data_IF_998315712743
#
_entry.id   IF_998315712743
#
_cell.length_a   1.000
_cell.length_b   1.000
_cell.length_c   1.000
_cell.angle_alpha   90.00
_cell.angle_beta   90.00
_cell.angle_gamma   90.00
#
_symmetry.space_group_name_H-M   'P 1'
#
loop_
_entity.id
_entity.type
_entity.pdbx_description
1 polymer ?
#
# COMPACT_ATOMS: atom_id res chain seq x y z
N UNK A 1 -3.79 -22.12 36.09
CA UNK A 1 -4.99 -21.59 35.46
C UNK A 1 -4.63 -20.55 34.59
N UNK A 2 -4.76 -20.06 33.39
CA UNK A 2 -4.62 -19.13 33.07
C UNK A 2 -5.60 -17.70 33.37
N UNK A 3 -5.08 -16.62 33.38
CA UNK A 3 -5.74 -15.43 33.53
C UNK A 3 -7.39 -15.52 32.69
N UNK A 4 -7.48 -15.49 31.52
CA UNK A 4 -8.30 -15.92 30.72
C UNK A 4 -9.51 -16.79 31.11
N UNK A 5 -9.49 -18.29 31.71
CA UNK A 5 -10.10 -18.90 32.05
C UNK A 5 -10.68 -18.61 33.66
N UNK A 6 -9.82 -17.56 34.50
CA UNK A 6 -10.52 -17.25 35.72
C UNK A 6 -11.70 -16.23 35.64
N UNK A 7 -11.34 -15.35 34.62
CA UNK A 7 -12.33 -14.34 33.86
C UNK A 7 -13.47 -14.54 33.36
N UNK A 8 -13.46 -15.94 32.70
CA UNK A 8 -14.55 -16.35 31.77
C UNK A 8 -15.51 -17.47 32.97
N UNK A 9 -14.58 -18.06 33.78
CA UNK A 9 -15.14 -18.40 34.56
C UNK A 9 -15.97 -17.52 35.69
N UNK A 10 -15.61 -16.11 36.28
CA UNK A 10 -16.15 -15.58 36.90
C UNK A 10 -17.41 -14.92 36.41
N UNK A 11 -17.63 -14.27 35.11
CA UNK A 11 -18.69 -14.13 34.31
C UNK A 11 -19.54 -15.00 34.26
N UNK A 12 -19.05 -16.43 33.59
CA UNK A 12 -20.22 -17.68 33.54
C UNK A 12 -20.86 -17.75 34.61
N UNK A 13 -20.41 -17.30 36.16
CA UNK A 13 -21.01 -17.92 37.53
C UNK A 13 -22.43 -16.95 37.47
N UNK A 14 -22.16 -15.92 37.27
CA UNK A 14 -23.60 -14.31 37.15
C UNK A 14 -24.39 -14.75 36.10
N UNK A 15 -25.70 -14.67 35.96
CA UNK A 15 -26.75 -14.75 35.50
C UNK A 15 -27.59 -13.81 34.13
N UNK A 16 -27.06 -12.82 35.05
CA UNK A 16 -27.54 -11.37 34.19
C UNK A 16 -27.09 -11.77 32.78
N UNK A 17 -27.91 -10.89 31.78
CA UNK A 17 -27.53 -10.75 30.57
C UNK A 17 -25.87 -9.35 30.58
N UNK A 18 -26.12 -8.73 31.48
CA UNK A 18 -24.96 -7.87 31.26
C UNK A 18 -23.30 -8.52 31.48
N UNK A 19 -23.44 -9.93 32.76
CA UNK A 19 -22.45 -10.50 32.80
C UNK A 19 -22.32 -11.87 31.30
N UNK A 20 -23.08 -12.50 31.19
CA UNK A 20 -23.21 -13.16 29.68
C UNK A 20 -22.53 -12.39 28.71
N UNK A 21 -22.65 -11.30 28.39
CA UNK A 21 -21.96 -10.42 27.43
C UNK A 21 -20.60 -10.17 27.67
N UNK A 22 -20.16 -9.68 29.08
CA UNK A 22 -18.58 -9.99 29.38
C UNK A 22 -18.10 -10.87 29.53
N UNK A 23 -18.78 -12.20 29.51
CA UNK A 23 -18.39 -13.57 29.23
C UNK A 23 -18.00 -13.46 27.56
N UNK A 24 -18.57 -13.56 26.64
CA UNK A 24 -18.45 -13.55 25.53
C UNK A 24 -17.37 -12.61 24.68
N UNK A 25 -17.58 -11.44 25.53
CA UNK A 25 -16.10 -10.62 24.80
C UNK A 25 -15.43 -10.77 25.73
N UNK A 26 -14.77 -11.31 26.91
CA UNK A 26 -13.74 -12.09 27.26
C UNK A 26 -13.11 -13.14 26.81
N UNK A 27 -14.04 -14.49 26.12
CA UNK A 27 -13.64 -14.87 25.64
C UNK A 27 -13.22 -14.89 24.25
N UNK A 28 -13.70 -13.86 23.15
CA UNK A 28 -12.98 -13.05 22.37
C UNK A 28 -11.48 -12.84 22.56
N UNK A 29 -11.51 -11.84 23.39
CA UNK A 29 -10.34 -11.15 23.72
C UNK A 29 -8.95 -11.99 23.99
N UNK A 30 -9.50 -13.11 24.80
CA UNK A 30 -8.55 -14.46 24.66
C UNK A 30 -8.19 -15.08 24.26
N UNK A 31 -9.33 -14.96 22.93
CA UNK A 31 -8.78 -15.85 21.52
C UNK A 31 -7.80 -15.25 20.89
N UNK A 32 -8.16 -13.34 20.58
CA UNK A 32 -7.34 -12.85 19.94
C UNK A 32 -5.94 -12.82 20.81
N UNK A 33 -5.93 -12.47 22.09
CA UNK A 33 -4.40 -12.63 22.78
C UNK A 33 -3.75 -14.22 22.66
N UNK A 34 -4.36 -15.37 22.80
CA UNK A 34 -4.30 -16.75 22.47
C UNK A 34 -3.26 -16.99 20.58
N UNK A 35 -4.13 -16.44 19.82
CA UNK A 35 -3.68 -16.06 18.27
C UNK A 35 -2.46 -15.36 18.41
N UNK A 36 -2.16 -14.00 18.82
CA UNK A 36 -1.06 -13.36 18.76
C UNK A 36 0.20 -13.88 19.45
N UNK A 37 0.47 -14.55 20.69
CA UNK A 37 1.49 -15.29 21.50
C UNK A 37 1.23 -16.37 20.94
N UNK A 38 0.97 -16.99 19.84
CA UNK A 38 1.12 -18.20 18.92
C UNK A 38 1.67 -17.82 17.34
N UNK A 39 1.38 -16.37 17.27
CA UNK A 39 1.95 -15.67 15.95
C UNK A 39 1.09 -16.24 14.77
N UNK A 40 0.04 -16.92 15.12
CA UNK A 40 -0.80 -16.92 14.12
C UNK A 40 -1.56 -15.77 13.05
N UNK A 41 -1.78 -14.54 13.84
CA UNK A 41 -1.94 -13.37 12.84
C UNK A 41 -0.79 -12.67 11.84
N UNK A 42 0.31 -13.11 12.32
CA UNK A 42 1.63 -13.03 11.45
C UNK A 42 1.56 -13.92 10.18
N UNK A 43 1.37 -15.67 11.21
CA UNK A 43 1.36 -16.45 9.68
C UNK A 43 0.28 -16.22 8.70
N UNK A 44 -0.92 -15.67 9.37
CA UNK A 44 -2.07 -15.80 8.08
C UNK A 44 -1.48 -14.14 7.54
N UNK A 45 -1.52 -13.36 7.66
CA UNK A 45 -0.43 -11.85 7.17
C UNK A 45 0.18 -12.46 6.03
N UNK A 46 1.36 -13.22 5.83
CA UNK A 46 2.21 -14.22 4.85
C UNK A 46 1.50 -15.02 4.46
N UNK A 47 0.34 -15.88 4.81
CA UNK A 47 -0.49 -16.75 4.05
C UNK A 47 -0.90 -15.55 2.89
N UNK A 48 -1.69 -14.53 3.44
CA UNK A 48 -3.12 -13.27 2.66
C UNK A 48 -1.91 -13.06 1.33
N UNK A 49 -0.57 -12.14 1.87
CA UNK A 49 0.42 -12.10 0.87
C UNK A 49 0.82 -12.93 -0.49
N UNK A 50 0.83 -14.56 -0.02
CA UNK A 50 0.97 -15.65 -1.36
C UNK A 50 -0.27 -15.77 -1.70
N UNK A 51 -0.97 -15.52 -1.36
CA UNK A 51 -2.73 -15.94 -2.12
C UNK A 51 -2.95 -15.02 -3.11
N UNK A 52 -2.39 -13.49 -2.46
CA UNK A 52 -2.85 -12.19 -2.99
C UNK A 52 -1.93 -12.58 -4.47
N UNK A 53 -0.58 -12.72 -4.64
CA UNK A 53 0.58 -12.27 -5.54
C UNK A 53 -0.31 -13.95 -6.32
N UNK A 54 -0.89 -14.55 -5.83
CA UNK A 54 -1.16 -15.73 -6.45
C UNK A 54 0.18 -16.84 -6.94
N UNK A 55 1.62 -16.46 -6.04
CA UNK A 55 2.73 -16.85 -6.68
C UNK A 55 3.19 -18.77 -6.47
N UNK A 56 2.47 -19.52 -5.59
CA UNK A 56 1.75 -20.78 -5.38
C UNK A 56 -0.04 -21.36 -6.18
N UNK A 57 1.37 -22.36 -6.94
CA UNK A 57 -0.06 -22.90 -7.98
C UNK A 57 -1.33 -23.73 -6.71
N UNK A 58 -1.04 -24.01 -5.88
CA UNK A 58 -2.09 -24.69 -4.91
C UNK A 58 -3.06 -23.55 -4.57
N UNK A 59 -2.63 -22.15 -4.61
CA UNK A 59 -3.92 -21.27 -4.36
C UNK A 59 -4.36 -20.93 -4.93
N UNK A 60 -4.01 -20.88 -6.37
CA UNK A 60 -4.86 -20.29 -7.72
C UNK A 60 -6.13 -20.88 -8.05
N UNK A 61 -6.70 -21.96 -7.99
CA UNK A 61 -7.97 -22.56 -7.67
C UNK A 61 -8.92 -22.79 -6.38
N UNK A 62 -8.59 -22.11 -5.59
CA UNK A 62 -9.51 -21.80 -4.37
C UNK A 62 -9.31 -20.57 -3.95
N UNK A 63 -10.49 -20.06 -3.53
CA UNK A 63 -10.95 -18.48 -3.27
C UNK A 63 -10.39 -18.29 -1.68
N UNK A 64 -10.11 -18.44 -1.03
CA UNK A 64 -10.03 -18.11 0.24
C UNK A 64 -10.35 -16.52 0.94
N UNK A 65 -10.24 -15.41 -0.44
CA UNK A 65 -10.72 -14.08 0.18
C UNK A 65 -12.28 -14.96 -0.19
N UNK A 66 -13.14 -15.35 -0.50
CA UNK A 66 -14.59 -15.09 -0.64
C UNK A 66 -15.74 -14.69 0.48
N UNK A 67 -16.03 -13.90 0.20
CA UNK A 67 -16.86 -13.17 1.30
C UNK A 67 -18.10 -14.29 1.53
N UNK A 68 -18.36 -14.79 0.34
CA UNK A 68 -19.33 -16.13 1.30
C UNK A 68 -18.75 -17.48 1.99
N UNK A 69 -19.09 -17.23 3.27
CA UNK A 69 -18.35 -18.37 4.30
C UNK A 69 -18.58 -19.65 3.96
N UNK A 70 -19.70 -20.15 2.81
CA UNK A 70 -19.75 -21.87 2.60
C UNK A 70 -18.34 -21.88 1.66
N UNK A 71 -18.29 -20.53 0.29
CA UNK A 71 -17.10 -21.01 -0.37
C UNK A 71 -15.61 -20.98 0.54
N UNK A 72 -15.53 -19.84 1.42
CA UNK A 72 -14.15 -19.74 2.32
C UNK A 72 -14.05 -20.93 2.75
N UNK A 73 -15.32 -21.52 3.32
CA UNK A 73 -14.96 -22.99 4.14
C UNK A 73 -14.40 -24.06 3.11
N UNK A 74 -15.50 -24.02 1.81
CA UNK A 74 -14.65 -25.26 0.99
C UNK A 74 -13.22 -24.69 0.52
N UNK A 75 -13.15 -23.80 0.51
CA UNK A 75 -11.39 -23.20 0.26
C UNK A 75 -10.45 -23.54 1.30
N UNK A 76 -10.51 -23.25 2.34
CA UNK A 76 -9.66 -23.29 3.42
C UNK A 76 -9.74 -24.90 3.73
N UNK A 77 -10.93 -25.52 3.83
CA UNK A 77 -10.86 -27.33 3.60
C UNK A 77 -9.96 -28.16 2.78
N UNK A 78 -10.63 -27.71 1.53
CA UNK A 78 -9.99 -28.46 0.37
C UNK A 78 -8.55 -27.80 0.31
N UNK A 79 -8.01 -26.50 0.85
CA UNK A 79 -7.22 -26.39 0.24
C UNK A 79 -5.94 -26.71 1.70
N UNK A 80 -6.84 -27.09 2.89
CA UNK A 80 -5.60 -27.28 4.11
C UNK A 80 -4.44 -27.95 3.68
N UNK A 81 -3.87 -28.69 3.08
CA UNK A 81 -2.48 -28.97 2.86
C UNK A 81 -1.48 -27.66 2.15
N UNK A 82 -2.45 -27.04 1.30
CA UNK A 82 -1.79 -26.22 0.84
C UNK A 82 -1.39 -24.71 1.87
N UNK A 83 -2.41 -24.41 3.06
CA UNK A 83 -2.26 -23.36 4.30
C UNK A 83 -1.11 -24.20 4.61
N UNK A 84 -0.97 -25.61 5.23
CA UNK A 84 -0.11 -26.31 5.70
C UNK A 84 1.62 -25.64 5.24
N UNK A 85 1.77 -25.89 3.97
CA UNK A 85 3.12 -26.25 3.32
C UNK A 85 3.60 -24.76 3.11
N UNK A 86 2.60 -23.80 3.10
CA UNK A 86 2.76 -22.47 2.95
C UNK A 86 3.59 -21.67 5.01
N UNK A 87 2.67 -22.22 5.30
CA UNK A 87 3.05 -22.15 7.08
C UNK A 87 4.68 -22.85 7.16
N UNK A 88 4.69 -23.95 7.31
CA UNK A 88 5.91 -24.40 7.18
C UNK A 88 7.11 -24.00 6.90
N UNK A 89 6.72 -22.87 6.02
CA UNK A 89 8.07 -22.56 5.53
C UNK A 89 8.14 -20.36 5.91
N UNK A 90 7.30 -19.68 6.29
CA UNK A 90 7.12 -18.66 6.67
C UNK A 90 6.33 -18.48 8.26
N UNK A 91 6.18 -19.15 8.71
CA UNK A 91 5.27 -19.16 9.90
C UNK A 91 6.22 -19.84 10.56
N UNK A 92 6.86 -19.16 12.62
CA UNK A 92 7.06 -19.55 13.22
C UNK A 92 6.39 -21.21 13.79
N UNK A 93 7.40 -21.52 14.69
CA UNK A 93 6.94 -22.96 14.94
C UNK A 93 5.56 -23.53 15.96
N UNK A 94 5.87 -22.17 16.64
CA UNK A 94 4.25 -22.29 17.57
C UNK A 94 2.94 -22.32 16.81
N UNK A 95 3.01 -21.36 15.56
CA UNK A 95 2.14 -20.84 14.67
C UNK A 95 1.50 -22.58 14.05
N UNK A 96 2.85 -22.96 13.91
CA UNK A 96 2.78 -24.30 13.07
C UNK A 96 2.23 -25.30 13.82
N UNK A 97 2.22 -25.81 15.31
CA UNK A 97 1.69 -26.56 16.21
C UNK A 97 0.29 -26.32 16.41
N UNK A 98 0.40 -24.85 17.16
CA UNK A 98 -1.09 -24.87 16.54
C UNK A 98 -2.07 -25.25 15.47
N UNK A 99 -1.69 -24.76 14.41
CA UNK A 99 -2.44 -24.89 12.79
C UNK A 99 -2.72 -26.77 13.31
N UNK A 100 -1.57 -27.08 13.23
CA UNK A 100 -1.60 -28.67 13.35
C UNK A 100 -2.11 -29.40 14.76
N UNK A 101 -2.79 -28.50 15.91
CA UNK A 101 -3.35 -28.91 16.60
C UNK A 101 -4.96 -28.38 17.00
N UNK A 102 -5.04 -27.61 15.71
CA UNK A 102 -6.70 -26.41 16.34
C UNK A 102 -6.96 -26.37 15.02
N UNK A 103 -6.43 -26.88 14.25
CA UNK A 103 -6.71 -26.53 12.79
C UNK A 103 -8.98 -26.08 12.68
N UNK A 104 -9.79 -27.32 13.11
CA UNK A 104 -11.14 -26.95 13.25
C UNK A 104 -11.40 -25.96 13.79
N UNK A 105 -10.63 -25.77 14.64
CA UNK A 105 -11.29 -24.33 15.12
C UNK A 105 -10.46 -22.99 14.70
N UNK A 106 -9.43 -22.64 14.27
CA UNK A 106 -8.76 -22.03 13.09
C UNK A 106 -10.15 -21.81 11.97
N UNK A 107 -10.35 -22.92 11.63
CA UNK A 107 -11.45 -23.15 10.21
C UNK A 107 -12.57 -22.20 10.44
N UNK A 108 -13.13 -22.54 11.79
CA UNK A 108 -13.95 -22.23 12.60
C UNK A 108 -13.88 -20.53 12.36
N UNK A 109 -13.00 -19.89 13.05
CA UNK A 109 -12.90 -18.53 13.02
C UNK A 109 -12.57 -17.44 11.77
N UNK A 110 -11.93 -18.19 10.99
CA UNK A 110 -11.97 -17.99 9.56
C UNK A 110 -13.44 -18.12 8.51
N UNK A 111 -14.39 -19.03 8.90
CA UNK A 111 -15.40 -18.98 8.31
C UNK A 111 -16.67 -18.76 8.73
N UNK A 112 -16.82 -18.45 10.24
CA UNK A 112 -17.64 -17.95 11.08
C UNK A 112 -17.84 -16.50 11.41
N UNK A 113 -18.78 -15.94 10.62
CA UNK A 113 -18.85 -14.12 10.93
C UNK A 113 -19.12 -14.49 12.29
N UNK A 114 -18.85 -12.85 13.37
CA UNK A 114 -19.37 -13.08 14.73
C UNK A 114 -20.71 -12.46 14.69
N UNK A 115 -21.28 -12.60 15.96
CA UNK A 115 -22.52 -11.95 16.31
C UNK A 115 -21.88 -10.55 16.35
N UNK A 116 -22.65 -9.33 15.18
CA UNK A 116 -22.69 -7.95 15.31
C UNK A 116 -22.69 -7.16 16.36
N UNK A 117 -22.86 -7.65 17.70
CA UNK A 117 -23.37 -6.39 18.52
C UNK A 117 -22.62 -5.97 19.72
N UNK A 118 -21.58 -6.60 20.44
CA UNK A 118 -20.80 -6.46 21.33
C UNK A 118 -19.47 -5.99 21.79
N UNK A 119 -18.77 -6.87 20.88
CA UNK A 119 -16.85 -6.96 20.30
C UNK A 119 -16.41 -7.22 19.03
N UNK A 120 -15.32 -6.21 19.06
CA UNK A 120 -14.69 -6.89 18.20
C UNK A 120 -14.03 -8.20 17.80
N UNK A 121 -15.10 -8.97 17.16
CA UNK A 121 -14.35 -10.22 16.77
C UNK A 121 -13.20 -10.36 16.14
N UNK A 122 -12.41 -11.48 16.42
CA UNK A 122 -11.01 -12.03 15.88
C UNK A 122 -11.51 -11.93 14.12
N UNK A 123 -12.27 -12.81 13.68
CA UNK A 123 -12.67 -12.51 12.56
C UNK A 123 -12.79 -11.76 11.90
N UNK A 124 -13.28 -10.61 12.49
CA UNK A 124 -13.27 -9.45 11.48
C UNK A 124 -12.06 -8.67 11.43
N UNK A 125 -11.02 -8.93 12.06
CA UNK A 125 -9.80 -8.63 12.24
C UNK A 125 -8.96 -9.23 11.43
N UNK A 126 -9.02 -10.32 11.08
CA UNK A 126 -8.13 -11.15 10.20
C UNK A 126 -9.17 -11.31 9.16
N UNK A 127 -10.03 -10.58 8.40
CA UNK A 127 -10.65 -9.95 7.33
C UNK A 127 -10.08 -8.98 7.42
N UNK A 128 -10.43 -8.06 7.62
CA UNK A 128 -9.58 -6.65 7.19
C UNK A 128 -8.09 -6.63 6.82
N UNK A 129 -7.42 -8.06 7.53
CA UNK A 129 -5.93 -8.14 7.32
C UNK A 129 -5.88 -8.40 5.57
N UNK A 130 -6.99 -8.78 5.30
CA UNK A 130 -6.71 -9.40 3.49
C UNK A 130 -6.63 -7.88 2.87
N UNK A 131 -6.55 -6.76 2.81
CA UNK A 131 -6.40 -6.13 2.33
C UNK A 131 -4.64 -4.97 2.52
N UNK A 132 -4.11 -6.29 3.52
CA UNK A 132 -2.66 -5.50 3.99
C UNK A 132 -1.73 -5.67 2.85
N UNK A 133 -2.14 -7.02 1.79
CA UNK A 133 -1.07 -7.47 0.67
C UNK A 133 -1.29 -6.18 0.29
N UNK A 134 -2.01 -5.78 -0.95
CA UNK A 134 -2.71 -4.45 -1.66
C UNK A 134 -1.73 -3.21 -0.62
N UNK A 135 -2.00 -2.80 0.53
CA UNK A 135 -1.80 -1.31 0.89
C UNK A 135 -0.11 -1.72 1.14
N UNK A 136 0.51 -2.55 1.16
CA UNK A 136 1.90 -2.79 0.97
C UNK A 136 2.49 -2.50 -0.21
N UNK A 137 1.62 -3.44 -1.15
CA UNK A 137 1.84 -3.13 -2.91
C UNK A 137 1.98 -1.33 -2.91
N UNK A 138 0.70 -0.82 -2.54
CA UNK A 138 0.60 0.90 -2.64
C UNK A 138 1.99 1.39 -2.00
N UNK A 139 2.19 0.65 -0.52
CA UNK A 139 3.92 2.09 -0.61
C UNK A 139 4.85 1.61 -1.48
N UNK A 140 5.03 0.17 -1.60
CA UNK A 140 6.07 0.00 -2.70
C UNK A 140 5.64 0.55 -3.76
N UNK A 141 4.84 1.24 -4.40
CA UNK A 141 4.50 1.41 -5.99
C UNK A 141 4.71 2.81 -5.47
N UNK A 142 4.73 3.74 -4.47
CA UNK A 142 4.86 4.93 -4.02
C UNK A 142 5.89 5.47 -4.03
N UNK A 143 7.21 4.27 -3.07
CA UNK A 143 8.38 4.96 -2.84
C UNK A 143 9.18 4.32 -4.38
N UNK A 144 8.56 3.49 -5.19
CA UNK A 144 9.30 2.80 -6.40
C UNK A 144 9.02 4.08 -7.54
N UNK A 145 8.13 4.52 -7.82
CA UNK A 145 7.48 5.37 -8.42
C UNK A 145 8.14 7.13 -8.13
N UNK A 146 8.21 7.65 -6.94
CA UNK A 146 9.22 8.45 -6.29
C UNK A 146 10.56 8.60 -6.72
N UNK A 147 11.21 7.17 -6.23
CA UNK A 147 12.37 6.86 -7.10
C UNK A 147 13.05 7.56 -8.70
N UNK A 148 12.28 6.76 -9.00
CA UNK A 148 12.27 5.97 -10.53
C UNK A 148 11.92 8.35 -11.18
N UNK A 149 10.71 8.61 -10.77
CA UNK A 149 11.45 10.35 -11.19
C UNK A 149 11.85 10.98 -10.32
N UNK A 150 12.29 10.74 -9.20
CA UNK A 150 13.90 11.40 -8.65
C UNK A 150 14.91 11.11 -9.71
N UNK A 151 14.88 9.88 -10.40
CA UNK A 151 15.83 9.78 -11.75
C UNK A 151 16.02 10.14 -12.80
N UNK A 152 14.77 10.86 -13.11
CA UNK A 152 14.12 11.51 -14.19
C UNK A 152 13.66 10.60 -15.23
N UNK A 153 13.40 9.56 -14.87
CA UNK A 153 12.64 7.94 -15.43
C UNK A 153 11.21 8.81 -15.79
N UNK A 154 10.17 8.38 -16.66
CA UNK A 154 9.08 7.73 -16.93
C UNK A 154 8.17 7.04 -16.18
N UNK A 155 7.24 7.21 -15.65
CA UNK A 155 6.36 6.54 -14.51
C UNK A 155 5.01 5.90 -15.36
N UNK A 156 4.99 4.99 -15.89
CA UNK A 156 3.57 4.60 -16.07
C UNK A 156 2.91 3.71 -15.47
N UNK A 157 2.20 4.37 -14.30
CA UNK A 157 0.99 3.86 -13.04
C UNK A 157 -0.20 4.39 -13.81
N UNK A 158 -0.91 3.14 -13.74
CA UNK A 158 -2.43 3.58 -13.92
C UNK A 158 -2.73 3.78 -12.55
N UNK A 159 -2.74 4.93 -11.84
CA UNK A 159 -3.18 5.31 -10.57
C UNK A 159 -4.32 5.63 -10.21
N UNK A 160 -5.38 5.57 -11.47
CA UNK A 160 -6.56 5.81 -10.85
C UNK A 160 -7.34 4.20 -10.68
N UNK A 161 -6.68 3.20 -11.52
CA UNK A 161 -7.20 1.82 -11.52
C UNK A 161 -7.19 1.48 -9.89
N UNK A 162 -5.43 1.30 -9.39
CA UNK A 162 -4.94 1.11 -8.03
C UNK A 162 -5.38 1.51 -7.29
N UNK A 163 -5.77 3.02 -6.82
CA UNK A 163 -6.63 3.41 -5.94
C UNK A 163 -7.58 3.16 -5.98
N UNK A 164 -8.68 3.31 -6.79
CA UNK A 164 -9.81 2.07 -6.94
C UNK A 164 -9.64 0.74 -6.41
N UNK A 165 -8.50 -0.01 -6.55
CA UNK A 165 -8.58 -1.03 -5.98
C UNK A 165 -8.39 -1.12 -4.79
N UNK A 166 -7.72 -0.16 -4.20
CA UNK A 166 -6.83 -0.17 -2.80
C UNK A 166 -8.48 0.21 -2.01
N UNK A 167 -9.18 1.60 -2.24
CA UNK A 167 -10.57 1.80 -1.87
C UNK A 167 -11.38 0.45 -1.54
N UNK A 168 -11.37 -0.13 -2.65
CA UNK A 168 -12.42 -1.08 -2.91
C UNK A 168 -12.15 -2.18 -1.71
N UNK A 169 -11.27 -2.15 -1.66
CA UNK A 169 -10.72 -3.52 -0.84
C UNK A 169 -10.96 -2.99 1.26
N UNK A 170 -10.80 -1.67 1.28
CA UNK A 170 -11.01 -1.15 2.74
C UNK A 170 -12.89 -1.12 2.42
N UNK A 171 -13.36 -0.75 1.75
CA UNK A 171 -15.12 -0.08 2.24
C UNK A 171 -15.40 -1.58 2.07
N UNK A 172 -15.19 -2.83 2.22
CA UNK A 172 -15.59 -3.61 1.92
C UNK A 172 -15.52 -4.25 3.54
N UNK A 173 -14.77 -3.12 4.66
CA UNK A 173 -15.13 -4.14 5.91
C UNK A 173 -14.85 -2.89 6.84
N UNK A 174 -15.41 -2.78 7.94
CA UNK A 174 -16.23 -1.82 8.40
C UNK A 174 -15.14 -1.75 9.68
N UNK A 175 -14.37 -2.58 9.71
CA UNK A 175 -12.72 -2.03 10.56
C UNK A 175 -12.20 -0.45 10.06
N UNK A 176 -12.21 -0.25 8.69
CA UNK A 176 -11.71 0.89 7.98
C UNK A 176 -12.61 1.82 8.40
N UNK A 177 -12.20 2.95 8.84
CA UNK A 177 -13.16 4.43 9.40
C UNK A 177 -12.95 5.27 7.99
N UNK A 178 -13.98 6.06 8.08
CA UNK A 178 -13.98 7.44 7.01
C UNK A 178 -12.26 8.12 7.18
N UNK A 179 -12.06 8.11 8.17
CA UNK A 179 -10.53 9.09 8.29
C UNK A 179 -9.28 8.33 7.47
N UNK A 180 -9.65 6.77 7.78
CA UNK A 180 -8.33 5.74 6.51
C UNK A 180 -8.70 5.72 5.73
N UNK A 181 -10.15 5.71 4.80
CA UNK A 181 -10.44 6.31 3.88
C UNK A 181 -10.42 7.29 2.77
N UNK A 182 -10.08 8.63 3.51
CA UNK A 182 -9.37 10.14 2.99
C UNK A 182 -8.26 9.79 3.28
N UNK A 183 -7.26 9.37 4.24
CA UNK A 183 -5.68 9.38 4.14
C UNK A 183 -5.33 8.73 2.68
N UNK A 184 -6.24 7.53 2.09
CA UNK A 184 -5.99 7.03 1.02
C UNK A 184 -6.26 7.65 -0.06
N UNK A 185 -7.49 8.41 -0.22
CA UNK A 185 -7.87 9.38 -1.22
C UNK A 185 -6.63 10.51 -1.38
N UNK A 186 -6.34 11.14 -0.23
CA UNK A 186 -4.73 11.93 -0.16
C UNK A 186 -3.56 11.49 -0.69
N UNK A 187 -3.45 10.05 -0.35
CA UNK A 187 -2.15 9.60 -0.86
C UNK A 187 -2.48 9.53 -2.45
N UNK A 188 -3.72 8.79 -2.83
CA UNK A 188 -3.97 9.10 -3.92
C UNK A 188 -3.76 9.85 -5.18
N UNK A 189 -4.50 11.12 -4.82
CA UNK A 189 -4.12 12.32 -5.07
C UNK A 189 -2.45 12.83 -4.87
N UNK A 190 -1.46 12.61 -4.20
CA UNK A 190 0.03 12.38 -3.97
C UNK A 190 0.68 11.97 -5.01
N UNK A 191 0.25 10.45 -5.22
CA UNK A 191 1.10 9.89 -6.51
C UNK A 191 0.23 9.94 -7.68
N UNK A 192 -0.91 10.64 -7.91
CA UNK A 192 -1.47 11.09 -9.29
C UNK A 192 -0.39 12.33 -9.52
N UNK A 193 -0.68 13.21 -8.31
CA UNK A 193 0.21 14.39 -8.94
C UNK A 193 1.81 14.24 -9.10
N UNK A 194 2.45 13.20 -8.37
CA UNK A 194 3.71 12.43 -8.85
C UNK A 194 3.88 12.24 -10.20
N UNK A 195 3.38 11.78 -10.61
CA UNK A 195 3.28 10.94 -11.87
C UNK A 195 2.91 12.27 -13.03
N UNK A 196 2.01 13.46 -12.38
CA UNK A 196 1.62 14.26 -13.85
C UNK A 196 2.89 15.23 -13.92
N UNK A 197 3.32 15.87 -12.18
CA UNK A 197 4.37 16.67 -12.36
C UNK A 197 5.73 16.45 -13.57
N UNK A 198 6.17 17.72 -14.30
CA UNK A 198 6.91 17.83 -15.06
C UNK A 198 8.62 17.65 -14.34
N UNK A 199 9.02 16.97 -14.61
CA UNK A 199 10.28 16.64 -14.02
C UNK A 199 11.44 17.81 -14.74
N UNK A 200 12.51 18.08 -13.97
CA UNK A 200 13.96 18.94 -14.24
C UNK A 200 14.22 18.47 -15.79
N UNK A 201 14.55 17.42 -16.41
CA UNK A 201 14.88 16.89 -17.51
C UNK A 201 13.56 17.23 -18.50
N UNK A 202 12.40 17.14 -18.39
CA UNK A 202 10.86 17.11 -19.48
C UNK A 202 10.83 18.50 -19.54
N UNK A 203 10.75 19.52 -18.14
CA UNK A 203 10.80 20.74 -18.17
C UNK A 203 11.79 21.21 -19.43
N UNK A 204 13.30 21.25 -18.93
CA UNK A 204 14.42 21.59 -19.49
C UNK A 204 14.22 21.00 -21.31
N UNK A 205 13.45 20.11 -21.20
CA UNK A 205 13.45 20.09 -22.80
C UNK A 205 12.03 21.02 -23.43
N UNK A 206 11.12 21.54 -22.63
CA UNK A 206 10.00 21.66 -23.14
C UNK A 206 10.79 23.63 -23.04
N UNK A 207 11.67 23.47 -21.88
CA UNK A 207 12.37 25.06 -21.99
C UNK A 207 13.22 25.48 -22.98
N UNK A 208 13.73 24.59 -23.79
CA UNK A 208 14.81 24.30 -24.78
C UNK A 208 14.23 24.53 -26.24
N UNK A 209 12.94 24.22 -26.10
CA UNK A 209 12.03 24.21 -27.71
C UNK A 209 11.09 25.31 -27.70
N UNK A 210 9.97 25.64 -27.07
CA UNK A 210 8.99 26.22 -27.16
C UNK A 210 8.90 27.72 -25.86
N UNK A 211 10.10 28.01 -25.51
CA UNK A 211 10.29 29.54 -24.47
C UNK A 211 9.97 30.64 -25.36
N UNK A 212 8.87 31.59 -24.76
CA UNK A 212 8.88 32.67 -25.23
C UNK A 212 10.24 33.48 -24.76
N UNK A 213 11.40 33.40 -25.10
CA UNK A 213 12.80 34.44 -25.16
C UNK A 213 12.76 35.64 -25.05
N UNK A 214 11.65 36.62 -25.60
CA UNK A 214 11.63 37.86 -24.99
C UNK A 214 11.03 37.98 -23.29
N UNK A 215 10.25 36.73 -22.55
CA UNK A 215 9.56 37.25 -21.81
C UNK A 215 10.53 37.30 -20.33
N UNK A 216 11.85 36.60 -20.33
CA UNK A 216 12.70 36.66 -19.36
C UNK A 216 14.25 37.43 -19.52
N UNK A 217 14.42 38.55 -18.74
CA UNK A 217 15.61 39.89 -19.16
C UNK A 217 17.11 38.99 -18.65
N UNK A 218 17.12 37.80 -18.33
CA UNK A 218 18.48 36.61 -18.66
C UNK A 218 18.93 36.24 -19.52
N UNK A 219 17.76 36.16 -20.59
CA UNK A 219 18.06 36.45 -21.91
C UNK A 219 18.18 36.79 -22.90
N UNK A 220 19.57 36.79 -23.39
CA UNK A 220 20.22 37.63 -24.11
C UNK A 220 19.92 37.47 -25.69
N UNK A 221 18.68 38.17 -25.97
CA UNK A 221 18.21 37.73 -27.54
C UNK A 221 18.19 38.92 -28.21
N UNK A 222 18.80 38.60 -29.67
CA UNK A 222 19.14 39.93 -30.36
C UNK A 222 18.03 39.56 -31.77
N UNK A 223 17.17 39.87 -31.83
CA UNK A 223 16.50 39.59 -33.23
C UNK A 223 17.20 39.72 -34.50
N UNK A 224 17.90 38.46 -34.94
CA UNK A 224 18.27 38.33 -36.31
C UNK A 224 17.32 37.93 -37.64
N UNK A 225 17.42 38.70 -38.38
CA UNK A 225 16.63 38.24 -39.59
C UNK A 225 16.52 36.61 -40.22
N UNK A 226 17.18 35.87 -39.81
CA UNK A 226 17.68 34.54 -40.40
C UNK A 226 18.63 33.76 -40.18
N UNK A 227 18.22 33.57 -37.85
CA UNK A 227 18.66 32.42 -37.50
C UNK A 227 18.10 32.00 -36.47
N UNK A 228 17.91 31.32 -35.97
CA UNK A 228 17.04 30.32 -34.85
C UNK A 228 17.94 31.08 -33.70
N UNK A 229 16.59 31.49 -32.53
CA UNK A 229 17.09 32.05 -31.08
C UNK A 229 18.59 31.31 -30.73
N UNK A 230 19.23 32.19 -29.97
CA UNK A 230 20.68 31.33 -29.46
C UNK A 230 19.68 30.66 -28.42
N UNK A 231 20.30 29.52 -28.10
CA UNK A 231 19.64 28.64 -26.73
C UNK A 231 21.13 29.14 -25.75
N UNK A 232 21.67 29.77 -26.07
CA UNK A 232 22.78 30.13 -25.27
C UNK A 232 22.21 30.20 -23.90
N UNK A 233 21.61 30.67 -23.03
CA UNK A 233 20.75 30.88 -21.98
C UNK A 233 20.51 29.20 -21.37
N UNK A 234 20.45 27.99 -21.65
CA UNK A 234 20.12 27.10 -21.43
C UNK A 234 21.67 26.99 -20.86
N UNK A 235 23.01 27.33 -21.09
CA UNK A 235 23.98 27.22 -20.49
C UNK A 235 24.28 27.95 -19.35
N UNK A 236 23.15 28.76 -18.81
CA UNK A 236 23.45 29.46 -17.65
C UNK A 236 22.32 28.82 -16.59
N UNK A 237 22.86 28.51 -15.45
CA UNK A 237 22.25 27.87 -14.57
C UNK A 237 21.15 28.78 -13.79
N UNK A 238 21.32 30.39 -13.45
CA UNK A 238 20.56 30.98 -12.83
C UNK A 238 19.41 31.29 -13.87
N UNK A 239 20.22 31.23 -15.20
CA UNK A 239 18.56 31.82 -15.98
C UNK A 239 18.08 30.49 -16.16
N UNK A 240 18.28 29.63 -16.39
CA UNK A 240 17.23 28.28 -16.98
C UNK A 240 16.88 28.15 -15.58
N UNK A 241 17.06 28.16 -14.10
CA UNK A 241 16.56 28.41 -13.03
C UNK A 241 15.15 29.59 -13.15
N UNK A 242 15.63 30.31 -13.94
CA UNK A 242 14.27 31.96 -13.69
C UNK A 242 13.44 30.93 -14.33
N UNK A 243 13.74 30.88 -15.76
CA UNK A 243 12.78 30.00 -17.15
C UNK A 243 11.86 29.12 -16.42
N UNK A 244 12.47 28.15 -16.00
CA UNK A 244 11.72 27.04 -15.39
C UNK A 244 10.91 27.29 -14.29
N UNK A 245 11.16 28.11 -13.41
CA UNK A 245 10.21 29.01 -12.51
C UNK A 245 8.77 29.60 -13.12
N UNK A 246 8.84 30.13 -14.04
CA UNK A 246 8.27 30.86 -14.68
C UNK A 246 7.74 30.18 -16.15
N UNK A 247 7.87 28.84 -16.15
CA UNK A 247 7.09 28.24 -17.54
C UNK A 247 6.89 26.84 -16.99
N UNK A 248 7.52 26.02 -15.74
CA UNK A 248 7.16 24.68 -15.62
C UNK A 248 6.28 24.85 -14.39
N UNK A 249 6.06 23.57 -13.91
CA UNK A 249 5.33 23.57 -12.38
C UNK A 249 6.50 23.44 -11.65
N UNK A 250 6.08 23.97 -9.89
CA UNK A 250 7.09 24.22 -9.38
C UNK A 250 7.93 22.93 -9.27
N UNK A 251 7.61 21.38 -9.10
CA UNK A 251 8.03 20.31 -8.68
C UNK A 251 9.25 20.38 -9.60
N UNK A 252 9.29 20.54 -10.81
CA UNK A 252 10.34 20.67 -12.14
C UNK A 252 11.67 21.42 -10.61
N UNK A 253 11.56 22.05 -10.00
CA UNK A 253 12.72 22.90 -9.33
C UNK A 253 12.69 22.18 -7.96
N UNK A 254 12.18 21.14 -7.65
CA UNK A 254 12.99 20.64 -6.65
C UNK A 254 13.95 19.75 -6.42
N UNK A 255 14.03 19.58 -7.52
CA UNK A 255 15.46 18.73 -7.78
C UNK A 255 16.33 19.15 -8.88
N UNK A 256 16.24 20.70 -9.18
CA UNK A 256 16.94 21.17 -9.72
C UNK A 256 18.30 21.51 -9.98
N UNK A 257 19.00 21.46 -8.91
CA UNK A 257 20.91 21.50 -8.54
C UNK A 257 21.06 19.84 -8.73
N UNK A 258 20.56 18.89 -8.35
CA UNK A 258 20.72 17.67 -9.50
C UNK A 258 20.19 17.51 -10.61
N UNK A 259 19.22 17.68 -11.10
CA UNK A 259 19.07 17.49 -12.76
C UNK A 259 20.19 18.71 -13.00
N UNK A 260 20.79 20.11 -13.10
CA UNK A 260 21.77 20.49 -13.32
C UNK A 260 22.69 19.79 -13.20
N UNK A 261 23.66 19.32 -12.50
CA UNK A 261 24.66 18.87 -12.42
C UNK A 261 24.44 17.32 -13.43
N UNK A 262 23.74 16.55 -13.37
CA UNK A 262 23.89 15.84 -14.32
C UNK A 262 23.98 15.85 -15.65
N UNK A 263 22.97 16.81 -16.36
CA UNK A 263 23.57 17.36 -17.46
C UNK A 263 24.66 18.47 -17.83
N UNK A 264 25.72 18.91 -16.70
CA UNK A 264 26.63 19.39 -16.66
C UNK A 264 27.69 18.32 -17.02
N UNK A 265 27.94 17.60 -16.26
CA UNK A 265 28.62 15.98 -16.10
C UNK A 265 28.22 15.53 -17.90
N UNK A 266 27.13 15.07 -18.18
CA UNK A 266 26.60 14.55 -19.44
C UNK A 266 28.05 15.46 -20.60
N UNK A 267 27.31 17.07 -20.70
CA UNK A 267 28.11 17.90 -21.75
C UNK A 267 29.28 17.81 -21.43
N UNK A 268 29.99 17.38 -20.28
CA UNK A 268 31.38 17.12 -19.95
C UNK A 268 32.21 16.13 -20.99
N UNK A 269 31.22 15.04 -20.93
CA UNK A 269 31.64 13.50 -21.67
C UNK A 269 31.71 14.00 -23.03
N UNK A 270 30.47 14.67 -23.62
CA UNK A 270 30.07 14.34 -24.56
C UNK A 270 31.06 15.67 -25.64
N UNK A 271 31.53 16.69 -25.04
CA UNK A 271 32.67 17.41 -25.21
C UNK A 271 34.09 17.33 -25.66
#
# INVERSE_FOLDING_TARGET
MNTCQTITRCYADIKCEESQEQKICSDQKCEKLYFANQNISSCIGSFYDIVYHGNVSCVKELDYFSKNMKIRSEAYTSGKSCLMDIAKKNCMTSAIEYLNSNYERFLEIMTTPSDDRKCESLHDELMTMQCEPRLRDMFGDFTFTKIEIMQGHNVEIKVPEKCESWKQCMIDYSNYNATMLDSLDEACEILNRYIRTTTFDSCFAEISTNVDVTKYECIHYTPSNNSTPSMEFLNDMNCVKTVMKGECDPWALNDFDIGWYKLERERRIRG
#
